data_IF_023440963744
#
_entry.id   IF_023440963744
#
_cell.length_a   1.000
_cell.length_b   1.000
_cell.length_c   1.000
_cell.angle_alpha   90.00
_cell.angle_beta   90.00
_cell.angle_gamma   90.00
#
_symmetry.space_group_name_H-M   'P 1'
#
loop_
_entity.id
_entity.type
_entity.pdbx_description
1 polymer ?
#
# COMPACT_ATOMS: atom_id res chain seq x y z
N UNK A 1 4.58 9.26 -15.91
CA UNK A 1 4.54 8.70 -14.51
C UNK A 1 3.75 9.06 -13.77
N UNK A 2 2.88 7.63 -13.56
CA UNK A 2 2.16 7.87 -12.14
C UNK A 2 2.70 6.59 -11.08
N UNK A 3 2.68 7.43 -9.92
CA UNK A 3 2.90 6.63 -8.20
C UNK A 3 1.40 6.99 -7.35
N UNK A 4 1.57 5.78 -7.43
CA UNK A 4 0.21 5.43 -6.22
C UNK A 4 0.75 4.92 -5.15
N UNK A 5 0.23 5.36 -3.75
CA UNK A 5 0.37 5.21 -2.39
C UNK A 5 1.67 4.27 -2.41
N UNK A 6 3.11 5.02 -2.82
CA UNK A 6 4.29 5.17 -2.62
C UNK A 6 5.16 6.08 -1.93
N UNK A 7 6.38 5.75 -1.73
CA UNK A 7 7.52 5.94 -0.98
C UNK A 7 8.60 6.23 -1.94
N UNK A 8 9.40 7.69 -1.59
CA UNK A 8 10.87 7.03 -1.96
C UNK A 8 12.15 6.98 -0.58
N UNK A 9 11.58 6.66 0.35
CA UNK A 9 12.36 6.47 1.62
C UNK A 9 11.19 6.08 2.59
N UNK A 10 10.84 4.73 3.02
CA UNK A 10 9.64 3.94 3.73
C UNK A 10 10.67 4.46 5.01
N UNK A 11 11.57 4.36 5.71
CA UNK A 11 12.05 5.07 6.85
C UNK A 11 12.97 6.34 6.93
N UNK A 12 12.27 7.04 6.09
CA UNK A 12 12.39 8.95 5.84
C UNK A 12 12.22 9.03 7.49
N UNK A 13 13.05 9.63 8.54
CA UNK A 13 13.22 9.72 9.85
C UNK A 13 12.03 11.23 9.95
N UNK A 14 11.92 12.08 8.69
CA UNK A 14 11.29 13.42 8.81
C UNK A 14 9.96 13.40 8.02
N UNK A 15 9.51 12.24 7.79
CA UNK A 15 8.01 11.52 7.08
C UNK A 15 7.68 10.85 8.19
N UNK A 16 6.02 11.28 8.62
CA UNK A 16 5.46 10.60 9.53
C UNK A 16 5.20 9.35 9.35
N UNK A 17 5.50 8.62 10.04
CA UNK A 17 5.46 7.22 10.60
C UNK A 17 4.27 6.59 10.45
N UNK A 18 4.28 5.13 10.72
CA UNK A 18 2.92 4.24 11.09
C UNK A 18 3.02 4.40 12.28
N UNK A 19 1.63 4.77 13.04
CA UNK A 19 1.54 4.57 14.55
C UNK A 19 1.78 3.48 15.40
N UNK A 20 2.32 3.95 16.19
CA UNK A 20 2.84 2.62 17.69
C UNK A 20 2.26 2.06 18.03
N UNK A 21 0.85 2.35 18.05
CA UNK A 21 -0.17 1.30 18.61
C UNK A 21 -0.54 0.27 17.12
N UNK A 22 -0.48 0.99 16.12
CA UNK A 22 -0.74 0.28 14.78
C UNK A 22 0.19 -0.79 14.41
N UNK A 23 1.59 -0.39 14.80
CA UNK A 23 2.50 -1.11 14.49
C UNK A 23 2.86 -2.36 15.34
N UNK A 24 2.11 -1.97 16.73
CA UNK A 24 2.01 -2.79 17.63
C UNK A 24 0.87 -4.35 17.31
N UNK A 25 0.23 -3.77 17.14
CA UNK A 25 -1.14 -4.21 16.07
C UNK A 25 -0.91 -5.38 14.89
N UNK A 26 0.01 -4.57 14.02
CA UNK A 26 0.54 -5.32 13.10
C UNK A 26 1.68 -6.82 13.15
N UNK A 27 2.21 -6.18 14.41
CA UNK A 27 3.33 -7.54 14.51
C UNK A 27 3.08 -8.65 15.60
N UNK A 28 1.73 -8.47 16.48
CA UNK A 28 0.83 -9.14 16.79
C UNK A 28 0.12 -10.07 15.76
N UNK A 29 -0.25 -9.21 15.11
CA UNK A 29 -1.04 -10.06 13.67
C UNK A 29 0.03 -11.46 13.16
N UNK A 30 1.38 -10.53 12.88
CA UNK A 30 1.92 -11.49 11.77
C UNK A 30 2.68 -12.48 12.47
N UNK A 31 2.90 -12.09 14.22
CA UNK A 31 3.09 -13.19 14.65
C UNK A 31 2.52 -14.69 14.84
N UNK A 32 1.07 -13.98 14.53
CA UNK A 32 0.65 -15.40 14.98
C UNK A 32 0.31 -15.81 13.40
N UNK A 33 0.25 -15.25 12.55
CA UNK A 33 0.18 -16.08 11.41
C UNK A 33 1.74 -16.94 11.20
N UNK A 34 2.46 -16.01 11.25
CA UNK A 34 4.20 -17.36 11.47
C UNK A 34 3.66 -18.28 11.67
N UNK A 35 3.47 -18.55 12.97
CA UNK A 35 3.23 -19.82 14.00
C UNK A 35 1.76 -20.72 12.99
N UNK A 36 1.31 -20.37 12.38
CA UNK A 36 0.47 -20.97 11.99
C UNK A 36 0.05 -21.19 10.32
N UNK A 37 0.94 -20.71 9.63
CA UNK A 37 1.14 -20.44 7.83
C UNK A 37 0.68 -21.59 7.52
N UNK A 38 0.69 -22.67 8.17
CA UNK A 38 0.45 -24.20 7.21
C UNK A 38 -1.52 -24.64 7.48
N UNK A 39 -1.91 -23.42 8.52
CA UNK A 39 -3.41 -23.70 8.77
C UNK A 39 -4.29 -22.75 8.07
N UNK A 40 -4.68 -22.92 6.99
CA UNK A 40 -5.66 -22.08 6.12
C UNK A 40 -6.84 -21.42 6.50
N UNK A 41 -7.36 -21.37 7.41
CA UNK A 41 -8.79 -20.75 8.40
C UNK A 41 -7.53 -19.51 9.22
N UNK A 42 -6.55 -19.59 9.93
CA UNK A 42 -5.74 -19.10 9.95
C UNK A 42 -4.81 -17.67 9.73
N UNK A 43 -4.65 -18.74 7.94
CA UNK A 43 -4.22 -17.44 7.10
C UNK A 43 -5.58 -16.97 6.45
N UNK A 44 -6.54 -16.94 6.36
CA UNK A 44 -7.93 -16.51 5.95
C UNK A 44 -8.52 -15.62 6.90
N UNK A 45 -8.31 -15.55 8.27
CA UNK A 45 -8.76 -14.83 9.40
C UNK A 45 -7.74 -13.73 9.24
N UNK A 46 -6.24 -14.16 9.13
CA UNK A 46 -5.02 -13.07 9.01
C UNK A 46 -5.33 -12.10 8.29
N UNK A 47 -5.31 -12.42 6.86
CA UNK A 47 -5.92 -11.86 5.61
C UNK A 47 -6.84 -11.07 5.68
N UNK A 48 -7.94 -11.25 6.02
CA UNK A 48 -9.15 -10.92 6.65
C UNK A 48 -9.10 -9.46 7.46
N UNK A 49 -7.96 -9.44 8.82
CA UNK A 49 -7.75 -8.77 9.38
C UNK A 49 -6.65 -7.61 9.00
N UNK A 50 -5.87 -7.75 7.82
CA UNK A 50 -4.83 -7.41 7.52
C UNK A 50 -5.54 -6.33 6.07
N UNK A 51 -6.57 -7.04 5.49
CA UNK A 51 -7.39 -5.90 4.77
C UNK A 51 -8.29 -5.20 5.09
N UNK A 52 -8.55 -5.48 6.11
CA UNK A 52 -9.77 -4.37 7.60
C UNK A 52 -9.00 -2.99 7.67
N UNK A 53 -7.56 -3.50 8.01
CA UNK A 53 -6.55 -2.55 8.55
C UNK A 53 -6.13 -1.65 7.11
N UNK A 54 -5.82 -2.43 6.50
CA UNK A 54 -5.53 -1.50 4.89
C UNK A 54 -6.32 -0.45 4.41
N UNK A 55 -7.59 -0.66 4.47
CA UNK A 55 -9.06 -0.29 3.76
C UNK A 55 -9.00 1.21 4.01
N UNK A 56 -8.98 1.70 5.10
CA UNK A 56 -9.68 3.59 4.82
C UNK A 56 -10.35 3.31 5.62
N UNK A 57 -11.06 4.48 5.78
CA UNK A 57 -12.69 4.78 6.37
C UNK A 57 -13.64 4.92 5.65
N UNK A 58 -13.86 4.29 4.43
CA UNK A 58 -14.40 4.26 3.31
C UNK A 58 -15.65 3.46 3.91
N UNK A 59 -17.00 3.57 3.41
CA UNK A 59 -17.41 2.42 4.06
C UNK A 59 -18.05 1.58 3.04
N UNK A 60 -17.38 0.96 2.42
CA UNK A 60 -17.08 -0.07 1.36
C UNK A 60 -17.39 -1.79 2.15
N UNK A 61 -18.69 -2.30 1.94
CA UNK A 61 -18.96 -3.69 2.14
C UNK A 61 -17.81 -4.55 2.03
N UNK A 62 -17.00 -5.20 3.11
CA UNK A 62 -16.07 -5.91 2.65
C UNK A 62 -16.78 -7.24 2.25
N UNK A 63 -16.92 -7.78 1.43
CA UNK A 63 -17.12 -8.94 0.53
C UNK A 63 -16.74 -10.26 0.92
N UNK A 64 -16.48 -10.99 2.25
CA UNK A 64 -16.35 -11.88 3.03
C UNK A 64 -15.70 -12.88 2.51
N UNK A 65 -16.64 -13.60 0.99
CA UNK A 65 -16.51 -14.24 0.39
C UNK A 65 -15.43 -14.71 -0.85
N UNK A 66 -15.69 -13.27 -1.39
CA UNK A 66 -15.01 -12.89 -2.73
C UNK A 66 -13.68 -12.94 -1.85
N UNK A 67 -13.12 -12.31 -0.69
CA UNK A 67 -11.91 -12.17 -0.31
C UNK A 67 -11.73 -13.77 0.03
N UNK A 68 -11.66 -14.47 0.63
CA UNK A 68 -11.85 -15.89 0.92
C UNK A 68 -11.60 -16.70 -0.33
N UNK A 69 -12.35 -16.56 -1.52
CA UNK A 69 -11.80 -16.83 -2.86
C UNK A 69 -10.56 -16.34 -3.47
N UNK A 70 -10.37 -14.62 -3.45
CA UNK A 70 -9.06 -14.32 -4.11
C UNK A 70 -7.81 -15.13 -2.89
N UNK A 71 -7.90 -15.33 -1.94
CA UNK A 71 -7.10 -15.72 -0.95
C UNK A 71 -6.52 -17.31 -1.21
N UNK A 72 -7.69 -18.02 -1.21
CA UNK A 72 -7.24 -19.23 -1.94
C UNK A 72 -6.65 -19.43 -3.36
N UNK A 73 -7.45 -18.68 -4.22
CA UNK A 73 -6.72 -18.76 -5.33
C UNK A 73 -5.42 -18.21 -5.59
N UNK A 74 -4.80 -17.11 -4.63
CA UNK A 74 -3.72 -16.57 -4.83
C UNK A 74 -2.53 -17.91 -4.01
N UNK A 75 -3.07 -18.62 -2.70
CA UNK A 75 -2.30 -19.49 -2.34
C UNK A 75 -2.30 -20.97 -3.60
N UNK A 76 -3.13 -21.02 -4.21
CA UNK A 76 -3.12 -22.41 -5.13
C UNK A 76 -2.20 -21.89 -6.17
N UNK A 77 -3.07 -20.62 -6.96
CA UNK A 77 -1.99 -20.56 -8.46
C UNK A 77 -0.85 -19.57 -8.04
N UNK A 78 -0.65 -19.16 -7.17
CA UNK A 78 0.24 -18.05 -7.50
C UNK A 78 1.59 -18.07 -6.42
N UNK A 79 1.45 -18.75 -5.48
CA UNK A 79 2.35 -19.27 -4.07
C UNK A 79 2.55 -17.87 -3.46
N UNK A 80 1.03 -17.91 -3.42
CA UNK A 80 0.72 -16.23 -2.56
C UNK A 80 1.16 -16.99 -0.53
N UNK A 81 1.62 -15.63 0.28
CA UNK A 81 1.74 -15.99 1.32
C UNK A 81 3.37 -16.79 1.41
N UNK A 82 4.51 -16.86 0.70
CA UNK A 82 5.41 -17.09 0.52
C UNK A 82 6.43 -16.92 1.24
N UNK A 83 6.68 -17.27 2.55
CA UNK A 83 8.08 -16.37 3.36
C UNK A 83 9.00 -15.55 2.86
N UNK A 84 9.50 -16.53 2.30
CA UNK A 84 11.32 -16.39 1.12
C UNK A 84 11.19 -15.21 0.65
N UNK A 85 10.12 -14.95 -0.14
CA UNK A 85 9.79 -14.17 -1.39
C UNK A 85 9.21 -12.25 -0.34
N UNK A 86 8.07 -12.77 0.29
CA UNK A 86 8.25 -11.53 2.15
C UNK A 86 9.28 -10.94 1.81
N UNK A 87 10.63 -12.33 2.59
CA UNK A 87 11.84 -11.73 3.68
C UNK A 87 12.52 -10.85 2.36
N UNK A 88 12.62 -11.41 1.04
CA UNK A 88 13.40 -11.18 -0.07
C UNK A 88 13.20 -9.68 -0.07
N UNK A 89 11.76 -8.99 -0.59
CA UNK A 89 10.87 -8.00 -0.48
C UNK A 89 11.28 -6.93 0.52
N UNK A 90 11.34 -7.38 1.74
CA UNK A 90 11.32 -6.56 3.05
C UNK A 90 12.96 -6.14 3.12
N UNK A 91 13.99 -7.05 2.60
CA UNK A 91 15.64 -6.84 2.80
C UNK A 91 15.62 -6.04 1.32
N UNK A 92 14.57 -6.10 0.30
CA UNK A 92 14.79 -5.20 -0.90
C UNK A 92 15.01 -3.53 -0.42
N UNK A 93 13.37 -2.98 -0.22
CA UNK A 93 13.04 -2.40 0.84
C UNK A 93 13.98 -1.33 1.60
N UNK A 94 14.85 -2.24 2.75
CA UNK A 94 15.60 -1.57 3.72
C UNK A 94 16.77 -1.56 2.77
N UNK A 95 17.41 -1.86 2.05
CA UNK A 95 18.67 -1.94 1.62
C UNK A 95 18.32 -0.72 -0.06
N UNK A 96 17.38 -0.55 -0.04
CA UNK A 96 17.01 0.79 -0.78
C UNK A 96 16.89 1.67 -0.73
N UNK A 97 16.99 1.94 0.52
CA UNK A 97 17.47 3.27 1.02
C UNK A 97 16.65 4.88 0.26
N UNK A 98 17.32 5.62 0.79
CA UNK A 98 16.51 7.16 0.24
C UNK A 98 16.54 7.21 -1.66
N UNK A 99 15.84 7.41 -2.18
CA UNK A 99 16.03 7.75 -3.52
C UNK A 99 15.65 8.59 -4.00
N UNK A 100 15.31 10.05 -2.97
CA UNK A 100 15.49 11.41 -3.06
C UNK A 100 15.68 12.26 -3.89
N UNK A 101 17.26 11.64 -4.13
CA UNK A 101 18.33 12.89 -4.79
C UNK A 101 17.74 12.06 -6.85
N UNK A 102 16.94 11.22 -6.79
CA UNK A 102 16.88 10.47 -8.31
C UNK A 102 15.69 11.32 -8.55
N UNK A 103 14.35 11.13 -7.48
CA UNK A 103 13.29 11.71 -7.91
C UNK A 103 13.52 13.70 -8.54
N UNK A 104 14.24 14.08 -8.14
CA UNK A 104 14.83 15.71 -8.55
C UNK A 104 15.17 15.55 -10.30
N UNK A 105 15.60 14.01 -10.53
CA UNK A 105 16.40 14.21 -11.87
C UNK A 105 14.47 13.58 -12.64
N UNK A 106 13.79 13.38 -12.46
CA UNK A 106 12.50 13.20 -13.15
C UNK A 106 12.05 14.60 -13.65
N UNK A 107 11.81 14.36 -15.43
CA UNK A 107 11.32 15.04 -16.46
C UNK A 107 10.13 14.70 -16.88
N UNK A 108 9.89 13.67 -16.44
CA UNK A 108 8.79 13.13 -17.43
C UNK A 108 7.52 13.71 -16.29
N UNK A 109 6.49 14.16 -17.27
CA UNK A 109 4.81 14.48 -16.36
C UNK A 109 4.98 13.11 -15.21
N UNK A 110 4.46 14.10 -14.30
CA UNK A 110 4.45 12.58 -13.19
C UNK A 110 2.62 13.23 -12.15
N UNK A 111 2.34 11.90 -12.06
CA UNK A 111 0.95 12.39 -11.34
C UNK A 111 1.07 11.21 -10.37
N UNK A 112 1.00 11.71 -8.78
CA UNK A 112 0.91 10.74 -7.34
C UNK A 112 -0.72 10.73 -6.82
N UNK A 113 -0.63 9.71 -6.80
CA UNK A 113 -2.07 9.36 -6.02
C UNK A 113 -1.74 9.08 -4.63
N UNK A 114 -2.45 9.44 -3.62
CA UNK A 114 -2.04 8.73 -2.56
C UNK A 114 -3.76 8.68 -1.38
N UNK A 115 -4.23 7.95 -0.84
CA UNK A 115 -5.25 7.79 0.35
C UNK A 115 -5.20 7.90 1.56
N UNK A 116 -6.16 9.60 2.12
CA UNK A 116 -5.59 10.57 2.97
C UNK A 116 -5.49 9.18 4.50
N UNK A 117 -6.24 8.35 4.34
CA UNK A 117 -6.77 7.21 5.76
C UNK A 117 -5.66 6.09 5.16
N UNK A 118 -4.16 6.18 4.31
CA UNK A 118 -3.19 5.31 4.71
C UNK A 118 -2.59 5.10 5.91
N UNK A 119 -2.43 4.18 6.75
CA UNK A 119 -1.94 3.60 7.72
C UNK A 119 -0.59 3.03 7.68
N UNK A 120 -0.09 2.38 6.82
CA UNK A 120 1.31 1.74 5.95
C UNK A 120 2.08 2.90 5.75
N UNK A 121 1.60 3.52 4.67
CA UNK A 121 2.59 4.59 4.16
C UNK A 121 1.49 5.92 3.94
N UNK A 122 2.46 7.18 4.88
CA UNK A 122 1.56 8.55 5.25
C UNK A 122 1.32 8.91 4.42
N UNK A 123 0.25 10.60 3.76
CA UNK A 123 0.30 10.67 2.60
C UNK A 123 1.42 11.97 2.79
N UNK A 124 2.02 12.30 3.83
CA UNK A 124 3.34 13.40 4.22
C UNK A 124 4.63 12.28 3.01
N UNK A 125 4.35 11.01 2.79
CA UNK A 125 5.84 10.76 1.97
C UNK A 125 5.35 11.10 0.46
N UNK A 126 4.14 11.09 -0.08
CA UNK A 126 3.97 11.35 -1.45
C UNK A 126 3.97 12.71 -1.75
N UNK A 127 3.10 13.58 -0.40
CA UNK A 127 3.67 15.14 -0.32
C UNK A 127 5.15 15.62 -0.46
N UNK A 128 6.34 14.72 0.20
CA UNK A 128 7.90 15.48 0.06
C UNK A 128 7.46 14.61 -1.19
N UNK A 129 7.32 13.60 -1.86
CA UNK A 129 7.75 13.12 -3.63
C UNK A 129 7.11 14.21 -4.12
N UNK A 130 6.20 14.80 -4.15
CA UNK A 130 5.52 15.69 -5.23
C UNK A 130 6.38 16.78 -5.03
N UNK A 131 6.84 17.56 -4.16
CA UNK A 131 8.01 18.71 -3.68
C UNK A 131 9.24 18.35 -4.19
N UNK A 132 9.44 16.82 -4.70
CA UNK A 132 10.89 17.12 -5.35
C UNK A 132 10.60 16.76 -6.91
N UNK A 133 9.62 16.32 -7.42
CA UNK A 133 9.49 16.28 -8.19
C UNK A 133 8.98 17.09 -9.20
N UNK A 134 9.53 18.26 -10.27
CA UNK A 134 9.58 19.17 -10.84
C UNK A 134 7.97 19.21 -11.67
N UNK A 135 6.89 19.77 -11.34
CA UNK A 135 5.52 19.95 -12.28
C UNK A 135 5.02 18.40 -12.05
N UNK A 136 4.99 17.97 -10.93
CA UNK A 136 4.39 16.53 -10.39
C UNK A 136 2.86 17.36 -9.81
N UNK A 137 1.93 16.71 -10.23
CA UNK A 137 0.54 16.82 -9.85
C UNK A 137 0.41 15.63 -8.78
N UNK A 138 -0.22 16.36 -7.52
CA UNK A 138 -0.49 15.00 -6.07
C UNK A 138 -2.15 15.46 -5.62
N UNK A 139 -2.31 14.03 -6.17
CA UNK A 139 -4.20 13.78 -5.34
C UNK A 139 -4.04 13.20 -4.64
N UNK A 140 -4.50 13.68 -3.49
CA UNK A 140 -5.35 13.08 -2.03
C UNK A 140 -6.36 12.36 -2.07
N UNK A 141 -6.61 11.11 -2.09
CA UNK A 141 -8.14 10.65 -2.30
C UNK A 141 -9.20 10.69 -0.93
N UNK A 142 -10.06 11.16 -0.48
CA UNK A 142 -10.38 11.23 1.12
C UNK A 142 -10.79 9.51 1.12
N UNK A 143 -10.38 9.46 2.27
CA UNK A 143 -11.24 7.85 2.81
C UNK A 143 -10.29 6.67 2.31
N UNK A 144 -9.61 6.72 1.44
CA UNK A 144 -8.65 5.65 0.99
C UNK A 144 -7.86 5.58 2.18
N UNK A 145 -7.73 4.21 1.76
CA UNK A 145 -6.45 3.48 2.55
C UNK A 145 -5.46 3.34 2.17
N UNK A 146 -4.69 1.96 1.96
CA UNK A 146 -3.34 1.58 1.72
C UNK A 146 -3.99 0.49 0.51
N UNK A 147 -5.31 0.43 -0.34
CA UNK A 147 -5.60 -1.04 -0.85
C UNK A 147 -6.56 -0.10 -2.22
N UNK A 148 -6.22 -0.88 -3.46
CA UNK A 148 -7.73 -0.42 -4.14
C UNK A 148 -8.88 -1.61 -4.49
N UNK A 149 -9.63 -1.25 -3.33
CA UNK A 149 -11.03 -1.01 -3.60
C UNK A 149 -12.06 -0.80 -4.87
N UNK A 150 -12.71 -1.34 -4.68
CA UNK A 150 -13.63 -1.29 -5.72
C UNK A 150 -14.26 0.38 -5.77
N UNK A 151 -14.69 0.83 -4.86
CA UNK A 151 -15.31 2.45 -4.22
C UNK A 151 -14.71 3.11 -5.11
N UNK A 152 -13.00 3.57 -5.15
CA UNK A 152 -12.16 4.47 -5.48
C UNK A 152 -12.04 3.85 -6.56
N UNK A 153 -12.07 2.94 -7.77
CA UNK A 153 -11.31 2.37 -8.73
C UNK A 153 -12.07 3.62 -9.96
N UNK A 154 -13.23 3.58 -10.00
CA UNK A 154 -14.16 4.79 -11.27
C UNK A 154 -13.22 6.42 -10.96
N UNK A 155 -13.03 6.39 -9.80
CA UNK A 155 -12.47 8.00 -9.15
C UNK A 155 -10.64 7.87 -9.89
N UNK A 156 -10.21 6.42 -9.54
CA UNK A 156 -9.19 6.33 -9.86
C UNK A 156 -9.08 6.62 -11.08
N UNK A 157 -9.62 5.86 -12.00
CA UNK A 157 -9.53 5.85 -13.35
C UNK A 157 -9.60 7.52 -13.82
N UNK A 158 -10.35 7.97 -13.22
CA UNK A 158 -10.62 9.38 -14.24
C UNK A 158 -10.15 10.40 -13.67
N UNK A 159 -8.64 9.82 -12.93
CA UNK A 159 -7.81 10.86 -12.19
C UNK A 159 -6.53 10.21 -13.08
N UNK A 160 -6.26 8.98 -13.33
CA UNK A 160 -5.53 8.44 -14.54
C UNK A 160 -5.39 8.44 -15.55
N UNK A 161 -6.78 8.45 -16.58
CA UNK A 161 -6.99 8.45 -17.82
C UNK A 161 -6.76 10.08 -18.39
N UNK A 162 -7.00 10.79 -17.87
CA UNK A 162 -6.36 12.33 -18.41
C UNK A 162 -5.19 12.41 -18.26
N UNK A 163 -4.04 12.02 -17.46
CA UNK A 163 -2.68 12.27 -17.31
C UNK A 163 -2.29 11.02 -18.25
N UNK A 164 -2.78 10.18 -18.64
CA UNK A 164 -2.23 9.09 -19.56
C UNK A 164 -2.24 9.81 -21.28
N UNK A 165 -3.27 10.62 -21.36
CA UNK A 165 -4.13 10.73 -22.41
C UNK A 165 -3.23 12.36 -23.25
N UNK A 166 -3.04 13.22 -22.23
CA UNK A 166 -3.03 14.41 -21.97
C UNK A 166 -1.45 14.48 -21.97
#
# INVERSE_FOLDING_TARGET
>A
LTAIMSTAHLFDPEAEQVDKKRFRQLKKMKFGYRNNSRNIDKVLKFQFKLDHLWHGSDNYAHNSEKQILKTLYEIKHRNGFNKTAINQHRKAIKNSGSRYRKLKKIQAPTLIIHGSDDLLIKPSHSEKMASLIHGSKLVIIKGMGHDFNKSFKSRINNIILPHIIG
#
